data_IF_551195006569
#
_entry.id   IF_551195006569
#
_cell.length_a   1.000
_cell.length_b   1.000
_cell.length_c   1.000
_cell.angle_alpha   90.00
_cell.angle_beta   90.00
_cell.angle_gamma   90.00
#
_symmetry.space_group_name_H-M   'P 1'
#
loop_
_entity.id
_entity.type
_entity.pdbx_description
1 polymer ?
#
# COMPACT_ATOMS: atom_id res chain seq x y z
N UNK A 1 17.78 8.16 28.97
CA UNK A 1 17.00 8.36 28.31
C UNK A 1 17.22 8.32 26.81
N UNK A 2 16.34 7.28 26.16
CA UNK A 2 16.51 6.71 24.57
C UNK A 2 15.57 8.06 24.05
N UNK A 3 16.39 9.29 23.29
CA UNK A 3 15.71 10.00 23.06
C UNK A 3 14.48 8.83 21.77
N UNK A 4 13.53 9.34 22.08
CA UNK A 4 12.14 8.65 20.89
C UNK A 4 12.43 9.56 20.06
N UNK A 5 13.06 9.20 18.96
CA UNK A 5 13.53 9.68 17.63
C UNK A 5 12.38 9.59 16.86
N UNK A 6 11.18 10.43 16.74
CA UNK A 6 9.80 10.80 16.41
C UNK A 6 10.49 11.04 14.74
N UNK A 7 9.98 9.98 14.42
CA UNK A 7 9.91 10.19 12.57
C UNK A 7 9.43 11.19 12.27
N UNK A 8 9.99 12.13 10.75
CA UNK A 8 9.34 13.21 10.64
C UNK A 8 7.91 12.46 9.71
N UNK A 9 7.19 13.53 9.43
CA UNK A 9 5.83 12.98 9.11
C UNK A 9 6.20 12.88 7.72
N UNK A 10 7.15 13.11 7.03
CA UNK A 10 7.45 12.73 5.16
C UNK A 10 7.64 11.17 5.66
N UNK A 11 8.76 10.54 6.56
CA UNK A 11 9.30 9.02 7.07
C UNK A 11 7.88 8.73 7.44
N UNK A 12 7.02 8.90 8.22
CA UNK A 12 5.61 8.54 8.74
C UNK A 12 5.00 7.92 7.51
N UNK A 13 4.94 8.86 6.54
CA UNK A 13 3.71 8.61 5.11
C UNK A 13 4.49 7.70 3.98
N UNK A 14 6.20 7.73 4.57
CA UNK A 14 6.29 6.82 3.27
C UNK A 14 6.36 5.02 4.20
N UNK A 15 6.45 4.85 4.93
CA UNK A 15 6.15 3.99 6.06
C UNK A 15 4.98 2.97 5.88
N UNK A 16 3.84 4.31 5.41
CA UNK A 16 1.92 4.14 5.21
C UNK A 16 2.42 3.78 3.69
N UNK A 17 3.21 4.54 2.79
CA UNK A 17 3.40 3.82 1.18
C UNK A 17 3.87 2.35 1.12
N UNK A 18 4.78 2.09 1.46
CA UNK A 18 5.53 0.77 1.87
C UNK A 18 4.67 -0.45 2.36
N UNK A 19 4.33 0.23 3.52
CA UNK A 19 2.96 -1.16 4.20
C UNK A 19 1.87 -1.29 2.86
N UNK A 20 1.27 -0.43 2.52
CA UNK A 20 0.32 -0.56 1.14
C UNK A 20 0.52 -0.84 0.40
N UNK A 21 2.37 -0.97 -0.19
CA UNK A 21 2.77 -1.45 -1.64
C UNK A 21 2.34 -3.38 -0.81
N UNK A 22 3.39 -3.51 0.29
CA UNK A 22 3.26 -4.55 0.62
C UNK A 22 2.01 -5.66 0.68
N UNK A 23 0.75 -4.95 1.12
CA UNK A 23 -0.54 -5.49 1.33
C UNK A 23 -1.00 -5.74 -0.22
N UNK A 24 -0.67 -5.01 -1.38
CA UNK A 24 -1.16 -5.09 -2.84
C UNK A 24 -0.34 -6.08 -3.08
N UNK A 25 1.01 -6.12 -3.25
CA UNK A 25 1.78 -7.19 -3.50
C UNK A 25 1.22 -8.76 -2.84
N UNK A 26 0.59 -9.01 -1.57
CA UNK A 26 0.09 -10.20 -0.88
C UNK A 26 -1.32 -10.48 -1.71
N UNK A 27 -2.02 -9.63 -1.63
CA UNK A 27 -3.09 -9.64 -2.62
C UNK A 27 -3.02 -9.69 -4.23
N UNK A 28 -2.05 -9.16 -4.83
CA UNK A 28 -1.28 -10.41 -5.99
C UNK A 28 -1.34 -11.16 -6.65
N UNK A 29 -0.24 -11.70 -5.21
CA UNK A 29 -0.37 -13.10 -4.60
C UNK A 29 -0.75 -13.93 -4.44
N UNK A 30 -1.72 -13.73 -4.31
CA UNK A 30 -3.14 -14.55 -3.92
C UNK A 30 -4.12 -14.44 -5.11
N UNK A 31 -4.03 -13.86 -5.75
CA UNK A 31 -4.92 -13.60 -7.33
C UNK A 31 -4.07 -14.57 -8.60
N UNK A 32 -2.66 -14.80 -8.22
CA UNK A 32 -1.67 -15.52 -8.86
C UNK A 32 -2.09 -16.72 -8.74
N UNK A 33 -1.99 -17.55 -7.98
CA UNK A 33 -2.84 -18.45 -7.67
C UNK A 33 -3.84 -19.22 -8.17
N UNK A 34 -4.69 -18.95 -8.84
CA UNK A 34 -5.70 -18.62 -9.38
C UNK A 34 -5.45 -19.01 -10.49
N UNK A 35 -4.29 -18.72 -11.59
CA UNK A 35 -3.94 -18.44 -12.99
C UNK A 35 -2.58 -19.43 -13.28
N UNK A 36 -2.34 -20.18 -12.29
CA UNK A 36 -1.36 -21.27 -11.80
C UNK A 36 -1.88 -22.78 -12.97
N UNK A 37 -0.66 -23.39 -12.80
CA UNK A 37 -0.79 -24.86 -13.65
C UNK A 37 -2.28 -25.97 -13.80
N UNK A 38 -2.95 -25.79 -12.85
CA UNK A 38 -4.43 -26.36 -12.73
C UNK A 38 -5.03 -25.39 -13.57
N UNK A 39 -5.34 -25.02 -14.42
CA UNK A 39 -5.85 -23.88 -15.06
C UNK A 39 -7.31 -23.67 -14.47
N UNK A 40 -8.11 -22.87 -13.82
CA UNK A 40 -9.16 -22.33 -13.88
C UNK A 40 -9.87 -21.96 -13.09
N UNK A 41 -9.89 -21.63 -11.62
CA UNK A 41 -10.76 -20.73 -10.53
C UNK A 41 -10.53 -19.52 -10.88
N UNK A 42 -11.95 -18.82 -10.57
CA UNK A 42 -11.86 -17.83 -10.90
C UNK A 42 -11.98 -17.00 -9.57
N UNK A 43 -10.74 -16.02 -9.38
CA UNK A 43 -10.46 -15.50 -8.00
C UNK A 43 -11.99 -15.14 -7.71
N UNK A 44 -12.57 -15.17 -5.93
CA UNK A 44 -13.29 -14.74 -5.14
C UNK A 44 -13.73 -13.55 -5.51
N UNK A 45 -15.16 -13.35 -5.21
CA UNK A 45 -15.44 -11.28 -5.13
C UNK A 45 -14.53 -10.72 -3.85
N UNK A 46 -14.63 -11.58 -2.84
CA UNK A 46 -13.64 -10.99 -1.57
C UNK A 46 -12.00 -10.91 -2.11
N UNK A 47 -11.38 -11.42 -3.08
CA UNK A 47 -9.89 -11.48 -3.13
C UNK A 47 -9.92 -10.27 -3.75
N UNK A 48 -11.06 -10.25 -4.97
CA UNK A 48 -10.89 -9.07 -6.32
C UNK A 48 -10.84 -8.12 -5.09
N UNK A 49 -12.20 -7.49 -4.07
CA UNK A 49 -12.27 -6.24 -3.35
C UNK A 49 -11.15 -6.02 -2.41
N UNK A 50 -10.72 -7.34 -1.81
CA UNK A 50 -8.88 -7.03 -1.40
C UNK A 50 -7.88 -6.28 -1.90
N UNK A 51 -8.03 -6.78 -2.69
CA UNK A 51 -7.13 -6.54 -3.94
C UNK A 51 -7.26 -4.75 -4.50
N UNK A 52 -8.76 -4.73 -4.46
CA UNK A 52 -9.15 -3.21 -4.91
C UNK A 52 -8.88 -2.28 -3.97
N UNK A 53 -9.04 -2.69 -2.83
CA UNK A 53 -9.00 -2.31 -1.35
C UNK A 53 -7.45 -1.27 -1.35
N UNK A 54 -6.42 -2.42 -1.28
CA UNK A 54 -5.19 -2.35 -1.52
C UNK A 54 -4.64 -1.43 -1.86
N UNK A 55 -5.05 -1.46 -3.23
CA UNK A 55 -4.84 -0.66 -4.71
C UNK A 55 -5.01 1.10 -4.13
N UNK A 56 -6.23 0.81 -3.75
CA UNK A 56 -7.03 2.43 -3.22
C UNK A 56 -6.73 2.68 -2.23
N UNK A 57 -5.54 2.22 -0.85
CA UNK A 57 -5.17 2.34 0.40
C UNK A 57 -3.78 3.09 -0.65
N UNK A 58 -2.73 2.31 -1.09
CA UNK A 58 -1.23 2.43 -1.89
C UNK A 58 -1.65 3.87 -2.76
N UNK A 59 -2.72 4.49 -3.42
CA UNK A 59 -2.57 5.21 -3.97
C UNK A 59 -2.99 7.01 -2.50
N UNK A 60 -4.19 6.64 -1.50
CA UNK A 60 -4.36 7.34 -0.50
C UNK A 60 -2.97 7.48 0.00
N UNK A 61 -2.14 6.76 0.42
CA UNK A 61 -1.10 7.11 0.98
C UNK A 61 -0.40 7.89 0.16
N UNK A 62 0.06 7.28 -1.00
CA UNK A 62 0.85 8.67 -2.07
C UNK A 62 0.21 9.77 -2.05
N UNK A 63 -0.75 10.08 -2.55
CA UNK A 63 -1.57 11.21 -2.49
C UNK A 63 -1.04 12.08 -1.11
N UNK A 64 -1.34 11.86 0.02
CA UNK A 64 -0.65 12.48 1.35
C UNK A 64 0.85 12.81 1.49
N UNK A 65 1.52 11.94 1.17
CA UNK A 65 2.81 12.03 0.76
C UNK A 65 3.50 13.59 -0.12
N UNK A 66 2.88 13.25 -1.39
CA UNK A 66 2.49 14.58 -2.20
C UNK A 66 2.46 15.22 -1.50
N UNK A 67 1.01 15.22 -0.73
CA UNK A 67 0.74 16.93 -0.53
C UNK A 67 1.38 17.15 1.08
N UNK A 68 2.10 16.36 1.95
CA UNK A 68 3.53 16.67 2.09
C UNK A 68 4.27 17.24 1.71
N UNK A 69 4.66 16.77 0.94
CA UNK A 69 6.16 16.90 -0.19
C UNK A 69 5.73 18.79 -0.64
N UNK A 70 4.73 18.89 -1.03
CA UNK A 70 4.01 20.42 -1.62
C UNK A 70 4.07 21.00 -0.57
N UNK A 71 3.83 21.09 0.71
CA UNK A 71 3.92 22.01 1.83
C UNK A 71 5.01 21.91 2.33
N UNK A 72 5.90 21.10 2.59
CA UNK A 72 7.50 21.60 2.57
C UNK A 72 8.57 22.41 1.99
N UNK A 73 7.79 22.88 0.65
CA UNK A 73 8.17 23.40 -0.60
C UNK A 73 7.81 24.79 0.12
N UNK A 74 6.95 25.28 0.87
CA UNK A 74 6.37 26.83 0.52
C UNK A 74 6.84 27.13 1.66
N UNK A 75 7.45 27.01 2.89
CA UNK A 75 8.48 27.10 4.42
C UNK A 75 10.20 27.27 3.36
#
# INVERSE_FOLDING_TARGET
>A
MREEIIASPEAIALMRIAAAARDVQAASAALEKHFGDAGGTQPSTLELARFAAAMQELRDAREEFDRLLSQGRQD
#
